data_IF_025323311676
#
_entry.id   IF_025323311676
#
_cell.length_a   1.000
_cell.length_b   1.000
_cell.length_c   1.000
_cell.angle_alpha   90.00
_cell.angle_beta   90.00
_cell.angle_gamma   90.00
#
_symmetry.space_group_name_H-M   'P 1'
#
loop_
_entity.id
_entity.type
_entity.pdbx_description
1 polymer ?
#
# COMPACT_ATOMS: atom_id res chain seq x y z
N UNK A 1 16.68 -1.19 15.20
CA UNK A 1 14.95 -1.37 14.66
C UNK A 1 14.60 0.21 14.53
N UNK A 2 13.67 0.44 13.67
CA UNK A 2 13.15 1.91 13.29
C UNK A 2 12.27 1.99 14.24
N UNK A 3 12.00 1.64 15.81
CA UNK A 3 10.99 2.23 16.60
C UNK A 3 9.63 2.24 15.89
N UNK A 4 9.17 1.43 14.92
CA UNK A 4 8.40 1.37 14.19
C UNK A 4 7.34 0.14 15.09
N UNK A 5 6.20 0.45 15.86
CA UNK A 5 5.33 -0.45 15.81
C UNK A 5 4.13 -0.36 14.97
N UNK A 6 3.78 -1.97 15.31
CA UNK A 6 2.02 -2.28 14.15
C UNK A 6 1.23 -0.94 14.55
N UNK A 7 0.97 -0.48 15.83
CA UNK A 7 -0.12 0.64 15.79
C UNK A 7 0.34 1.73 14.99
N UNK A 8 1.63 2.20 14.97
CA UNK A 8 1.95 3.22 13.79
C UNK A 8 1.86 3.08 12.02
N UNK A 9 1.94 1.52 12.18
CA UNK A 9 1.29 1.22 11.10
C UNK A 9 0.21 0.94 10.53
N UNK A 10 -0.88 0.53 11.34
CA UNK A 10 -2.32 1.27 11.48
C UNK A 10 -2.71 2.34 11.32
N UNK A 11 -2.25 3.54 12.05
CA UNK A 11 -2.37 4.94 12.51
C UNK A 11 -2.21 5.98 11.15
N UNK A 12 -0.88 5.06 10.61
CA UNK A 12 -0.16 5.93 9.55
C UNK A 12 0.47 7.00 9.93
N UNK A 13 1.07 7.27 10.62
CA UNK A 13 1.64 8.05 11.82
C UNK A 13 3.21 8.43 11.04
N UNK A 14 3.55 7.27 11.36
CA UNK A 14 5.27 7.64 10.63
C UNK A 14 5.38 6.54 9.79
N UNK A 15 4.61 6.10 8.57
CA UNK A 15 4.57 5.14 7.57
C UNK A 15 3.88 5.78 6.33
N UNK A 16 4.54 6.24 5.84
CA UNK A 16 3.60 6.48 4.02
C UNK A 16 3.79 5.83 2.74
N UNK A 17 2.89 5.19 2.59
CA UNK A 17 2.82 4.26 1.13
C UNK A 17 2.55 4.75 -0.12
N UNK A 18 3.55 5.69 -0.93
CA UNK A 18 3.58 5.71 -1.86
C UNK A 18 3.94 4.89 -3.34
N UNK A 19 3.08 5.08 -4.34
CA UNK A 19 3.27 4.26 -5.06
C UNK A 19 3.94 4.53 -6.93
N UNK A 20 4.45 6.14 -6.50
CA UNK A 20 5.59 6.31 -7.64
C UNK A 20 7.16 6.41 -6.93
N UNK A 21 7.83 5.94 -7.24
CA UNK A 21 9.10 5.13 -6.92
C UNK A 21 9.95 6.65 -6.90
N UNK A 22 9.63 7.45 -7.88
CA UNK A 22 10.23 8.85 -8.58
C UNK A 22 9.92 10.05 -6.88
N UNK A 23 8.53 9.88 -7.15
CA UNK A 23 8.61 10.54 -5.98
C UNK A 23 9.31 10.43 -4.74
N UNK A 24 9.28 9.35 -4.07
CA UNK A 24 9.69 8.63 -3.34
C UNK A 24 11.05 9.25 -3.19
N UNK A 25 11.99 8.82 -4.11
CA UNK A 25 13.18 9.48 -4.04
C UNK A 25 13.35 10.61 -4.15
N UNK A 26 12.83 11.59 -4.76
CA UNK A 26 12.74 13.04 -4.54
C UNK A 26 13.02 13.54 -3.22
N UNK A 27 11.09 13.03 -2.36
CA UNK A 27 11.13 13.59 -1.00
C UNK A 27 12.17 13.25 -0.44
N UNK A 28 12.68 12.08 -0.35
CA UNK A 28 14.17 11.76 0.54
C UNK A 28 15.22 12.94 0.21
N UNK A 29 15.54 12.77 -1.15
CA UNK A 29 16.45 13.96 -1.26
C UNK A 29 16.48 15.22 -1.03
N UNK A 30 14.96 15.29 -1.20
CA UNK A 30 14.60 17.16 -0.21
C UNK A 30 14.39 17.30 0.72
N UNK A 31 14.44 15.75 1.92
CA UNK A 31 14.62 15.92 3.27
C UNK A 31 13.33 16.51 3.52
N UNK A 32 12.05 16.35 2.64
CA UNK A 32 10.83 17.06 3.25
C UNK A 32 9.83 16.36 4.46
N UNK A 33 9.84 14.94 4.70
CA UNK A 33 9.39 14.47 5.39
C UNK A 33 9.81 13.40 6.11
N UNK A 34 10.33 12.47 5.28
CA UNK A 34 10.63 11.05 5.97
C UNK A 34 12.36 11.20 5.53
N UNK A 35 13.39 10.84 6.39
CA UNK A 35 14.47 10.46 6.18
C UNK A 35 14.87 9.62 5.73
N UNK A 36 14.11 8.30 4.93
CA UNK A 36 14.33 6.99 4.45
C UNK A 36 12.66 6.77 3.99
N UNK A 37 13.51 6.24 2.60
CA UNK A 37 12.20 4.92 2.34
C UNK A 37 12.99 3.77 1.79
N UNK A 38 12.08 2.98 1.77
CA UNK A 38 12.23 1.37 1.23
C UNK A 38 11.18 1.62 -0.08
N UNK A 39 12.15 0.83 -1.15
CA UNK A 39 11.64 0.56 -2.37
C UNK A 39 11.36 -0.98 -2.67
N UNK A 40 10.38 -1.46 -2.14
CA UNK A 40 9.59 -3.28 -2.52
C UNK A 40 9.07 -3.57 -3.78
N UNK A 41 9.57 -5.00 -4.13
CA UNK A 41 9.14 -5.54 -5.50
C UNK A 41 8.21 -5.56 -5.39
N UNK A 42 7.01 -5.51 -6.55
CA UNK A 42 6.01 -6.03 -6.50
C UNK A 42 5.59 -7.27 -6.46
N UNK A 43 4.41 -7.94 -5.64
CA UNK A 43 4.04 -8.97 -5.81
C UNK A 43 3.85 -9.95 -7.04
N UNK A 44 4.02 -10.70 -7.56
CA UNK A 44 3.58 -11.66 -8.66
C UNK A 44 1.95 -12.02 -7.85
N UNK A 45 1.22 -12.85 -9.12
CA UNK A 45 -0.04 -13.04 -8.98
C UNK A 45 -0.14 -14.60 -8.54
N UNK A 46 0.55 -15.36 -8.99
CA UNK A 46 0.86 -16.70 -8.70
C UNK A 46 0.78 -16.79 -7.08
N UNK A 47 2.48 -15.69 -6.36
CA UNK A 47 2.09 -15.61 -4.88
C UNK A 47 1.38 -15.17 -4.78
N UNK A 48 0.20 -14.29 -4.73
CA UNK A 48 -1.02 -13.95 -4.32
C UNK A 48 -1.95 -15.40 -3.88
N UNK A 49 -2.09 -16.32 -5.48
CA UNK A 49 -2.78 -17.06 -4.98
C UNK A 49 -2.75 -18.17 -4.09
N UNK A 50 -1.01 -18.39 -4.45
CA UNK A 50 -0.71 -19.57 -3.71
C UNK A 50 -0.82 -19.28 -1.89
N UNK A 51 -0.71 -17.66 -1.10
CA UNK A 51 -0.81 -17.47 0.06
C UNK A 51 -2.70 -17.16 0.28
N UNK A 52 -3.73 -16.60 -0.89
CA UNK A 52 -4.86 -16.89 -0.33
C UNK A 52 -5.13 -17.96 0.12
N UNK A 53 -4.63 -18.96 -1.07
CA UNK A 53 -5.49 -20.02 -1.25
C UNK A 53 -5.11 -21.04 0.31
N UNK A 54 -4.02 -20.91 0.95
CA UNK A 54 -3.88 -21.23 2.50
C UNK A 54 -4.58 -20.80 2.91
N UNK A 55 -5.53 -19.85 3.35
CA UNK A 55 -5.76 -18.60 4.20
C UNK A 55 -5.06 -17.98 4.82
N UNK A 56 -4.02 -18.08 4.44
CA UNK A 56 -2.94 -16.91 4.66
C UNK A 56 -3.51 -15.28 4.53
N UNK A 57 -2.98 -14.45 5.52
CA UNK A 57 -3.29 -13.09 5.29
C UNK A 57 -1.88 -11.98 4.89
N UNK A 58 -2.09 -10.96 3.63
CA UNK A 58 -0.83 -10.26 3.40
C UNK A 58 -0.92 -9.11 4.54
N UNK A 59 0.19 -8.93 4.80
CA UNK A 59 0.77 -7.89 5.55
C UNK A 59 -0.25 -6.26 4.80
N UNK A 60 -0.69 -5.39 5.45
CA UNK A 60 -1.60 -4.38 5.59
C UNK A 60 -0.74 -3.32 4.26
N UNK A 61 -1.50 -3.08 3.11
CA UNK A 61 -0.72 -2.21 1.95
C UNK A 61 0.07 -2.94 1.26
N UNK A 62 0.51 -4.26 1.02
CA UNK A 62 1.31 -5.32 0.67
C UNK A 62 0.87 -5.63 -1.26
N UNK A 63 -0.56 -5.39 -1.77
CA UNK A 63 -0.93 -5.50 -2.83
C UNK A 63 -1.85 -3.86 -2.87
N UNK A 64 -1.72 -3.51 -4.26
CA UNK A 64 -1.85 -2.87 -5.19
C UNK A 64 -2.31 -2.55 -6.33
N UNK A 65 -3.68 -3.03 -5.88
CA UNK A 65 -4.51 -3.28 -7.81
C UNK A 65 -4.82 -1.83 -7.86
N UNK A 66 -4.31 -2.05 -9.60
CA UNK A 66 -4.64 -0.82 -10.21
C UNK A 66 -4.95 -1.45 -11.71
N UNK A 67 -6.14 -0.58 -12.15
CA UNK A 67 -6.68 0.07 -11.63
C UNK A 67 -7.60 -0.19 -10.59
N UNK A 68 -8.69 -0.04 -9.59
CA UNK A 68 -9.26 -0.46 -8.92
C UNK A 68 -10.10 -1.33 -9.40
N UNK A 69 -11.02 -2.45 -9.15
CA UNK A 69 -11.74 -2.91 -9.64
C UNK A 69 -13.17 -2.13 -9.82
N UNK A 70 -13.81 -1.58 -10.90
CA UNK A 70 -14.78 -0.86 -10.88
C UNK A 70 -16.37 -1.40 -10.07
N UNK A 71 -16.16 -2.60 -10.14
CA UNK A 71 -17.54 -3.68 -9.11
C UNK A 71 -18.23 -2.99 -8.29
N UNK A 72 -17.80 -2.30 -7.39
CA UNK A 72 -18.26 -0.40 -6.51
C UNK A 72 -19.26 0.22 -6.75
N UNK A 73 -18.75 0.13 -8.07
CA UNK A 73 -20.15 1.41 -9.35
C UNK A 73 -21.95 -0.28 -9.28
N UNK A 74 -21.56 -0.86 -9.91
CA UNK A 74 -22.85 -1.93 -9.62
C UNK A 74 -23.32 -2.01 -7.79
N UNK A 75 -22.83 -2.08 -7.19
CA UNK A 75 -23.21 -2.21 -5.74
C UNK A 75 -23.78 -1.61 -4.80
N UNK A 76 -22.88 -0.20 -5.49
CA UNK A 76 -23.36 1.66 -4.87
C UNK A 76 -23.67 2.20 -5.99
N UNK A 77 -25.26 2.37 -5.22
CA UNK A 77 -26.30 3.21 -6.44
C UNK A 77 -25.46 4.61 -6.25
N UNK A 78 -24.84 5.35 -6.82
CA UNK A 78 -24.59 6.73 -6.81
C UNK A 78 -26.20 7.80 -7.36
N UNK A 79 -26.35 8.13 -5.69
CA UNK A 79 -27.94 8.59 -5.61
C UNK A 79 -26.82 10.12 -5.92
N UNK A 80 -27.04 10.57 -7.28
CA UNK A 80 -26.94 11.78 -7.14
C UNK A 80 -28.40 12.94 -7.22
N UNK A 81 -28.77 13.86 -6.18
CA UNK A 81 -29.49 15.12 -6.30
C UNK A 81 -29.23 16.11 -7.02
#
# INVERSE_FOLDING_TARGET
>A
MVGITPQHLADEDKVEFLRDAGEVIESVLKNEKYPVAFLVNPIRLETIRKIVSKGERFPQKTTDFYPKLLTGLLLCKLNYV
#
